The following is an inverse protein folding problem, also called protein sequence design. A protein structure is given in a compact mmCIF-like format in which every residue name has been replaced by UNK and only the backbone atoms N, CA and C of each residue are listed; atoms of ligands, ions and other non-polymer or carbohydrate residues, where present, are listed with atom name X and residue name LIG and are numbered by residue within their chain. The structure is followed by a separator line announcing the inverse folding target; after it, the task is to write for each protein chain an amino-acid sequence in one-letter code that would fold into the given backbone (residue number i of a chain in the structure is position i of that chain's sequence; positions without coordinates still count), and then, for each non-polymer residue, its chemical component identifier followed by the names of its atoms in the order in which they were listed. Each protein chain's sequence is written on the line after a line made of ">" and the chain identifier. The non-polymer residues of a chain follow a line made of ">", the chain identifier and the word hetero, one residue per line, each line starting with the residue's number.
data_IF_797782626937
#
_entry.id   IF_797782626937
#
_cell.length_a   1.000
_cell.length_b   1.000
_cell.length_c   1.000
_cell.angle_alpha   90.00
_cell.angle_beta   90.00
_cell.angle_gamma   90.00
#
_symmetry.space_group_name_H-M   'P 1'
#
loop_
_entity.id
_entity.type
_entity.pdbx_description
1 polymer ?
#
# COMPACT_ATOMS: atom_id res chain seq x y z
N UNK A 1 10.23 -8.97 -3.57
CA UNK A 1 10.35 -8.08 -3.49
C UNK A 1 8.79 -8.06 -5.27
N UNK A 2 9.22 -8.64 -5.99
CA UNK A 2 8.16 -8.90 -7.18
C UNK A 2 6.94 -9.24 -6.94
N UNK A 3 6.70 -9.84 -6.29
CA UNK A 3 5.36 -10.37 -5.35
C UNK A 3 4.66 -9.27 -4.40
N UNK A 4 4.94 -8.82 -4.01
CA UNK A 4 4.27 -7.39 -2.80
C UNK A 4 3.70 -7.23 -4.05
N UNK A 5 4.89 -6.49 -4.65
CA UNK A 5 4.48 -5.19 -6.08
C UNK A 5 2.99 -5.35 -6.28
N UNK A 6 3.28 -6.63 -7.29
CA UNK A 6 2.02 -6.81 -8.20
C UNK A 6 1.03 -7.36 -7.01
N UNK A 7 1.08 -7.50 -5.89
CA UNK A 7 -0.40 -7.62 -4.95
C UNK A 7 -1.03 -6.05 -4.62
N UNK A 8 -0.58 -5.37 -4.45
CA UNK A 8 -0.36 -3.86 -4.19
C UNK A 8 -1.01 -3.32 -5.58
N UNK A 9 -0.36 -3.30 -6.28
CA UNK A 9 -0.86 -2.97 -7.92
C UNK A 9 -2.30 -3.54 -8.19
N UNK A 10 -2.25 -4.89 -8.15
CA UNK A 10 -3.46 -5.58 -8.46
C UNK A 10 -4.89 -5.33 -7.26
N UNK A 11 -4.69 -4.69 -6.47
CA UNK A 11 -5.67 -4.48 -5.43
C UNK A 11 -6.35 -2.76 -5.33
N UNK A 12 -5.27 -2.09 -5.67
CA UNK A 12 -5.06 -1.09 -6.31
C UNK A 12 -6.09 -0.93 -7.75
N UNK A 13 -5.61 -1.37 -8.54
CA UNK A 13 -5.93 -1.49 -10.27
C UNK A 13 -7.44 -2.18 -10.09
N UNK A 14 -7.86 -3.28 -9.15
CA UNK A 14 -8.96 -3.76 -9.60
C UNK A 14 -9.92 -3.63 -8.08
N UNK A 15 -9.75 -2.61 -7.04
CA UNK A 15 -10.17 -1.70 -6.61
C UNK A 15 -9.88 0.07 -5.89
N UNK A 16 -9.77 0.81 -7.20
CA UNK A 16 -8.98 2.09 -6.68
C UNK A 16 -10.12 2.71 -5.84
N UNK A 17 -11.30 2.91 -4.95
CA UNK A 17 -11.41 3.17 -4.33
C UNK A 17 -11.04 3.02 -2.78
N UNK A 18 -10.21 1.78 -2.49
CA UNK A 18 -9.24 1.82 -1.19
C UNK A 18 -8.38 2.18 -1.67
N UNK A 19 -7.41 2.90 -2.78
CA UNK A 19 -6.51 3.34 -2.64
C UNK A 19 -6.72 4.99 -2.40
N UNK A 20 -7.76 5.69 -2.85
CA UNK A 20 -8.45 6.83 -2.64
C UNK A 20 -9.01 7.34 -1.61
N UNK A 21 -9.17 6.28 -0.70
CA UNK A 21 -9.75 6.40 0.97
C UNK A 21 -8.09 6.68 1.30
N UNK A 22 -7.21 5.56 1.33
CA UNK A 22 -5.69 5.83 1.79
C UNK A 22 -4.96 7.37 1.35
N UNK A 23 -5.53 8.02 0.01
CA UNK A 23 -4.78 9.21 -0.41
C UNK A 23 -5.27 9.88 0.70
N UNK A 24 -6.69 10.23 0.55
CA UNK A 24 -7.44 10.81 1.41
C UNK A 24 -7.12 11.25 2.67
N UNK A 25 -6.75 9.75 3.20
CA UNK A 25 -6.27 10.13 4.73
C UNK A 25 -4.99 10.62 5.20
N UNK A 26 -3.98 9.51 4.26
CA UNK A 26 -2.71 10.42 4.10
C UNK A 26 -1.98 12.01 3.69
N UNK A 27 -2.79 12.30 2.69
CA UNK A 27 -2.38 13.84 2.37
C UNK A 27 -3.51 14.76 2.46
N UNK A 28 -4.83 14.14 3.83
CA UNK A 28 -5.81 15.40 4.50
C UNK A 28 -6.49 16.03 2.79
N UNK A 29 -6.72 14.63 1.73
CA UNK A 29 -7.26 15.72 0.79
C UNK A 29 -8.78 14.70 0.93
N UNK A 30 -9.70 15.17 0.44
CA UNK A 30 -11.43 14.67 0.14
C UNK A 30 -11.85 14.74 -1.13
N UNK A 31 -10.80 13.64 -2.05
CA UNK A 31 -10.84 13.59 -3.65
C UNK A 31 -12.54 12.42 -3.43
N UNK A 32 -13.52 12.61 -4.45
CA UNK A 32 -14.87 11.30 -4.58
C UNK A 32 -14.12 9.77 -4.45
N UNK A 33 -14.93 9.51 -3.43
CA UNK A 33 -14.39 7.62 -3.40
C UNK A 33 -14.69 7.14 -4.95
N UNK A 34 -15.20 7.90 -5.79
CA UNK A 34 -15.39 7.36 -7.54
C UNK A 34 -14.61 8.25 -8.44
N UNK A 35 -13.78 9.17 -7.58
CA UNK A 35 -12.42 9.79 -8.81
C UNK A 35 -11.93 8.60 -9.61
N UNK A 36 -11.95 9.18 -10.81
CA UNK A 36 -10.82 8.45 -11.57
C UNK A 36 -9.50 8.97 -11.35
N UNK A 37 -8.65 7.37 -11.51
CA UNK A 37 -7.27 7.52 -11.38
C UNK A 37 -6.59 7.02 -12.54
N UNK A 38 -5.82 7.99 -12.67
CA UNK A 38 -4.84 7.99 -13.91
C UNK A 38 -3.26 7.39 -13.49
N UNK A 39 -3.00 6.14 -13.91
CA UNK A 39 -2.16 5.70 -13.18
C UNK A 39 -1.09 5.96 -14.17
N UNK A 40 0.40 7.01 -13.84
CA UNK A 40 0.98 7.48 -14.68
C UNK A 40 2.37 6.89 -14.89
N UNK A 41 2.67 5.93 -14.27
CA UNK A 41 3.81 4.72 -14.91
C UNK A 41 3.18 3.40 -16.23
N UNK A 42 4.80 4.23 -16.95
CA UNK A 42 4.88 2.99 -17.99
C UNK A 42 6.23 3.06 -17.76
N UNK A 43 6.76 2.36 -16.98
CA UNK A 43 8.03 0.94 -17.44
C UNK A 43 9.14 2.48 -17.41
N UNK A 44 9.73 2.80 -16.22
CA UNK A 44 11.18 3.21 -16.34
C UNK A 44 11.90 1.71 -15.89
N UNK A 45 12.59 1.62 -17.41
CA UNK A 45 13.79 1.06 -17.28
C UNK A 45 14.50 2.15 -16.66
N UNK A 46 14.94 1.89 -15.64
CA UNK A 46 15.93 2.44 -14.52
C UNK A 46 16.76 1.45 -14.92
N UNK A 47 18.06 1.90 -15.84
CA UNK A 47 19.39 1.16 -16.08
C UNK A 47 20.38 1.59 -15.12
N UNK A 48 19.83 1.19 -14.35
CA UNK A 48 20.86 1.12 -12.50
C UNK A 48 21.07 -0.04 -12.22
N UNK A 49 22.67 -0.78 -12.45
CA UNK A 49 22.76 -2.27 -12.28
C UNK A 49 22.82 -2.52 -10.99
N UNK A 50 21.80 -2.13 -10.29
CA UNK A 50 21.54 -2.80 -8.76
C UNK A 50 20.27 -3.62 -8.63
N UNK A 51 20.20 -4.55 -9.02
CA UNK A 51 18.85 -5.53 -8.60
C UNK A 51 17.65 -5.31 -7.82
N UNK A 52 17.88 -3.97 -7.49
CA UNK A 52 16.54 -4.10 -6.46
C UNK A 52 15.46 -3.07 -7.36
N UNK A 53 14.19 -4.37 -7.21
CA UNK A 53 12.78 -3.95 -8.11
C UNK A 53 12.15 -2.93 -6.31
N UNK A 54 12.01 -1.96 -6.73
CA UNK A 54 11.43 -1.11 -6.00
C UNK A 54 10.16 -0.74 -6.83
N UNK A 55 9.14 -0.53 -6.23
CA UNK A 55 7.70 -0.20 -6.58
C UNK A 55 7.12 1.27 -6.49
N UNK A 56 7.59 1.71 -7.11
CA UNK A 56 6.76 3.21 -7.37
C UNK A 56 5.78 3.76 -7.91
N UNK A 57 4.58 4.15 -7.49
CA UNK A 57 3.38 4.23 -7.66
C UNK A 57 2.98 5.66 -7.86
N UNK A 58 3.15 5.87 -9.57
CA UNK A 58 2.76 7.63 -9.78
C UNK A 58 1.56 7.74 -10.06
N UNK A 59 0.81 8.50 -9.72
CA UNK A 59 -0.86 8.36 -10.00
C UNK A 59 -1.47 10.09 -10.03
N UNK A 60 -2.71 9.90 -10.92
CA UNK A 60 -2.98 11.36 -10.52
C UNK A 60 -4.77 11.15 -10.65
N UNK A 61 -5.19 12.42 -9.52
CA UNK A 61 -6.34 12.09 -8.97
C UNK A 61 -6.89 13.28 -9.05
N UNK A 62 -7.93 14.02 -9.81
CA UNK A 62 -8.42 15.62 -9.83
C UNK A 62 -7.53 16.48 -10.43
N UNK A 63 -6.64 16.35 -11.25
CA UNK A 63 -5.20 17.51 -11.15
C UNK A 63 -4.36 17.26 -10.27
N UNK A 64 -4.27 16.42 -9.39
CA UNK A 64 -3.39 16.06 -8.05
C UNK A 64 -2.88 14.85 -8.25
N UNK A 65 -1.43 15.20 -8.12
CA UNK A 65 -0.44 14.23 -8.49
C UNK A 65 0.59 13.58 -7.13
N UNK A 66 0.26 12.31 -7.13
CA UNK A 66 0.94 11.80 -6.26
C UNK A 66 2.25 10.49 -6.54
N UNK A 67 2.40 10.43 -5.91
CA UNK A 67 4.15 9.29 -5.71
C UNK A 67 3.73 8.68 -4.38
N UNK A 68 3.72 7.59 -4.46
CA UNK A 68 4.01 6.15 -2.95
C UNK A 68 4.97 5.73 -3.52
N UNK A 69 5.77 5.49 -2.25
CA UNK A 69 7.09 4.36 -2.79
C UNK A 69 6.61 3.30 -1.73
N UNK A 70 6.31 2.07 -1.65
CA UNK A 70 5.95 0.84 -1.42
C UNK A 70 7.67 0.26 -0.81
N UNK A 71 7.75 0.21 0.18
CA UNK A 71 9.21 -0.67 0.44
C UNK A 71 9.20 -1.53 2.02
N UNK A 72 9.89 -2.57 1.78
CA UNK A 72 9.90 -4.10 2.27
C UNK A 72 10.75 -3.57 3.82
N UNK A 73 12.40 -2.72 3.75
CA UNK A 73 13.17 -2.40 4.46
C UNK A 73 13.36 -1.22 4.50
N UNK A 74 13.65 -0.30 6.01
CA UNK A 74 14.33 0.80 5.95
C UNK A 74 15.68 0.79 4.74
N UNK A 75 15.51 2.12 4.58
CA UNK A 75 16.82 2.35 3.41
C UNK A 75 16.74 3.97 2.97
N UNK A 76 17.87 4.28 1.87
CA UNK A 76 18.23 5.73 1.79
C UNK A 76 16.71 6.34 0.66
N UNK A 77 15.57 6.57 2.18
CA UNK A 77 14.61 6.57 0.41
C UNK A 77 14.51 8.40 0.60
N UNK A 78 14.87 9.24 1.45
CA UNK A 78 14.44 10.73 1.51
C UNK A 78 15.64 11.03 -0.13
N UNK A 79 16.23 10.48 -0.23
CA UNK A 79 16.94 10.68 -1.14
C UNK A 79 16.49 10.36 -3.13
N UNK A 80 15.64 8.92 -2.96
CA UNK A 80 14.68 7.99 -3.75
C UNK A 80 14.00 9.17 -4.09
N UNK A 81 13.05 9.44 -2.77
CA UNK A 81 11.80 9.98 -3.16
C UNK A 81 11.95 11.64 -3.98
N UNK A 82 13.05 12.33 -3.78
CA UNK A 82 13.45 13.63 -4.30
C UNK A 82 14.01 13.18 -5.56
N UNK A 83 15.01 12.24 -5.88
CA UNK A 83 15.15 12.03 -7.27
C UNK A 83 13.52 11.39 -7.82
N UNK A 84 13.21 10.72 -7.79
CA UNK A 84 12.17 10.39 -8.92
C UNK A 84 10.57 11.28 -8.75
N UNK A 85 10.31 12.21 -7.65
CA UNK A 85 9.18 12.97 -7.97
C UNK A 85 9.90 14.50 -8.69
N UNK A 86 11.23 14.50 -8.40
CA UNK A 86 12.11 15.58 -9.82
C UNK A 86 11.73 14.74 -11.44
N UNK A 87 12.37 13.98 -11.36
CA UNK A 87 12.71 13.27 -12.52
C UNK A 87 11.30 13.09 -13.36
N UNK A 88 10.21 12.73 -12.39
CA UNK A 88 8.59 12.47 -13.09
C UNK A 88 8.11 13.80 -13.22
N UNK A 89 8.30 14.98 -12.49
CA UNK A 89 7.94 16.58 -12.89
C UNK A 89 8.53 16.98 -13.84
N UNK A 90 9.95 16.52 -14.08
CA UNK A 90 10.59 17.41 -15.47
C UNK A 90 10.02 16.64 -16.83
N UNK A 91 9.96 14.99 -16.42
CA UNK A 91 9.28 14.07 -17.94
C UNK A 91 7.64 15.23 -18.18
N UNK A 92 6.51 15.62 -17.22
CA UNK A 92 5.86 16.13 -17.14
C UNK A 92 6.02 17.45 -17.74
N UNK A 93 6.96 18.35 -17.64
CA UNK A 93 7.18 19.12 -17.94
C UNK A 93 7.63 19.62 -20.14
N UNK A 94 8.51 18.35 -19.93
CA UNK A 94 8.97 17.68 -21.39
C UNK A 94 7.66 17.22 -22.43
N UNK A 95 6.73 16.99 -21.52
CA UNK A 95 5.31 16.27 -22.64
C UNK A 95 4.46 17.39 -22.88
N UNK A 96 4.28 18.50 -22.14
CA UNK A 96 3.10 19.30 -21.89
C UNK A 96 3.94 20.50 -22.28
N UNK A 97 5.15 20.98 -22.53
CA UNK A 97 5.72 22.09 -23.17
C UNK A 97 5.73 23.26 -22.06
N UNK A 98 4.91 23.24 -21.39
CA UNK A 98 5.18 24.28 -19.77
C UNK A 98 6.10 25.26 -19.83
N UNK A 99 6.77 25.71 -20.57
CA UNK A 99 8.07 26.44 -20.96
C UNK A 99 7.14 27.78 -21.36
N UNK A 100 6.73 28.93 -20.11
CA UNK A 100 6.46 30.08 -20.76
C UNK A 100 7.54 31.22 -20.89
N UNK A 101 7.71 31.35 -22.32
CA UNK A 101 8.28 32.55 -22.84
C UNK A 101 7.58 34.00 -22.01
N UNK A 102 8.06 34.37 -20.98
CA UNK A 102 7.71 35.94 -20.49
C UNK A 102 8.41 36.92 -21.80
N UNK A 103 8.13 37.78 -22.01
CA UNK A 103 8.75 38.62 -22.48
C UNK A 103 9.72 39.57 -22.07
N UNK A 104 10.77 39.60 -22.83
CA UNK A 104 12.10 40.42 -22.68
C UNK A 104 13.25 39.36 -21.73
N UNK A 105 13.34 38.25 -23.03
CA UNK A 105 14.19 36.83 -22.96
C UNK A 105 14.10 36.21 -21.87
N UNK A 106 13.03 36.22 -20.64
CA UNK A 106 12.82 35.25 -19.25
C UNK A 106 12.14 34.14 -19.95
N UNK A 107 12.56 33.57 -19.40
CA UNK A 107 11.61 31.90 -19.31
C UNK A 107 11.30 32.08 -17.75
N UNK A 108 9.93 31.30 -17.77
CA UNK A 108 9.06 30.81 -16.96
C UNK A 108 9.14 29.21 -16.77
N UNK A 109 9.29 28.61 -15.61
CA UNK A 109 8.90 26.66 -15.27
C UNK A 109 8.18 27.08 -14.58
N UNK A 110 7.22 26.77 -14.09
CA UNK A 110 6.42 26.05 -12.64
C UNK A 110 6.83 24.82 -12.88
N UNK A 111 7.28 24.12 -11.15
CA UNK A 111 7.74 22.88 -11.24
C UNK A 111 6.64 22.73 -9.83
N UNK A 112 6.13 21.67 -10.40
CA UNK A 112 4.99 21.38 -9.10
C UNK A 112 5.08 19.74 -8.68
N UNK A 113 5.86 19.89 -7.50
CA UNK A 113 6.55 18.16 -7.14
C UNK A 113 5.01 17.77 -7.02
N UNK A 114 5.23 16.35 -7.18
CA UNK A 114 4.10 15.14 -7.23
C UNK A 114 3.80 15.40 -5.06
N UNK A 115 2.60 15.17 -4.60
CA UNK A 115 2.49 14.18 -3.09
C UNK A 115 2.85 13.56 -3.02
N UNK A 116 4.09 13.50 -1.62
CA UNK A 116 4.62 11.81 -1.86
C UNK A 116 4.71 11.46 -0.63
N UNK A 117 4.61 9.91 -0.13
CA UNK A 117 4.91 9.12 0.76
C UNK A 117 5.33 7.88 0.46
N UNK A 118 5.88 7.17 1.79
CA UNK A 118 6.37 6.47 1.84
C UNK A 118 5.65 5.45 2.35
N UNK A 119 5.56 3.92 2.25
CA UNK A 119 4.65 2.83 3.24
C UNK A 119 5.77 1.60 3.06
N UNK A 120 6.11 1.72 4.49
CA UNK A 120 7.20 0.82 5.20
C UNK A 120 6.30 -0.74 5.36
N UNK A 121 6.41 -1.81 4.40
CA UNK A 121 5.58 -3.34 4.09
C UNK A 121 6.18 -4.08 6.20
N UNK A 122 7.71 -3.62 5.97
CA UNK A 122 8.56 -4.60 7.14
C UNK A 122 9.44 -3.80 7.05
N UNK A 123 9.93 -3.87 9.04
CA UNK A 123 10.67 -3.07 9.52
C UNK A 123 9.62 -2.24 10.76
N UNK A 124 10.23 -1.75 11.84
CA UNK A 124 9.83 -0.87 12.58
C UNK A 124 10.07 0.82 11.76
N UNK A 125 9.62 1.24 11.07
CA UNK A 125 9.90 2.92 11.22
C UNK A 125 9.15 3.45 12.35
N UNK A 126 10.46 4.36 12.78
CA UNK A 126 10.18 4.69 13.86
C UNK A 126 9.69 6.26 13.90
N UNK A 127 9.76 6.65 12.45
CA UNK A 127 9.41 7.95 11.93
C UNK A 127 8.73 8.26 11.53
N UNK A 128 7.63 9.00 11.67
CA UNK A 128 6.23 9.23 11.01
C UNK A 128 6.53 10.24 9.68
N UNK A 129 7.39 11.05 9.46
CA UNK A 129 8.14 12.03 8.61
C UNK A 129 9.37 11.80 8.11
N UNK A 130 9.37 12.14 7.18
CA UNK A 130 10.53 12.31 6.39
C UNK A 130 11.16 13.64 6.26
N UNK A 131 12.12 14.63 6.79
CA UNK A 131 11.87 16.19 6.19
C UNK A 131 12.89 16.70 5.40
N UNK A 132 12.39 16.42 4.06
CA UNK A 132 13.27 17.04 3.36
C UNK A 132 13.36 19.07 3.03
N UNK A 133 14.73 19.26 3.14
CA UNK A 133 15.45 20.58 2.96
C UNK A 133 16.32 20.50 1.98
N UNK A 134 15.91 21.98 0.60
CA UNK A 134 15.91 22.31 -0.45
C UNK A 134 16.79 23.49 -0.40
N UNK A 135 18.22 23.70 0.04
CA UNK A 135 18.98 24.93 -0.46
C UNK A 135 18.95 25.19 -1.68
N UNK A 136 18.59 26.39 -2.06
CA UNK A 136 18.79 27.15 -3.55
C UNK A 136 19.52 28.13 -3.14
N UNK A 137 20.66 27.84 -4.65
CA UNK A 137 21.82 29.16 -5.08
C UNK A 137 21.16 30.50 -4.21
N UNK A 138 20.40 30.97 -4.18
CA UNK A 138 20.07 32.49 -3.68
C UNK A 138 20.07 32.19 -2.34
N UNK A 139 20.35 31.32 -1.43
CA UNK A 139 20.47 31.08 -0.27
C UNK A 139 18.88 30.87 0.69
N UNK A 140 18.06 30.92 0.21
CA UNK A 140 16.69 30.29 0.80
C UNK A 140 17.01 28.76 0.60
N UNK A 141 16.01 28.25 1.05
CA UNK A 141 15.43 26.77 2.29
C UNK A 141 13.90 26.67 1.55
N UNK A 142 13.78 25.65 0.78
CA UNK A 142 12.12 25.11 0.69
C UNK A 142 12.46 23.93 1.75
N UNK A 143 11.25 23.62 2.72
CA UNK A 143 11.08 22.96 3.21
C UNK A 143 10.02 22.12 3.20
N UNK A 144 9.76 20.53 3.20
CA UNK A 144 8.82 19.82 3.07
C UNK A 144 8.56 18.26 3.55
N UNK A 145 7.73 18.06 4.15
CA UNK A 145 7.49 16.46 5.10
C UNK A 145 7.25 15.55 4.04
N UNK A 146 7.50 14.19 3.93
CA UNK A 146 6.59 13.08 3.20
C UNK A 146 6.38 12.34 4.70
N UNK A 147 5.29 12.04 4.72
CA UNK A 147 4.88 11.24 5.27
C UNK A 147 5.25 9.83 5.19
N UNK A 148 5.61 8.95 6.10
CA UNK A 148 5.88 7.75 6.50
C UNK A 148 4.54 6.69 6.69
N UNK A 149 4.28 5.52 6.79
CA UNK A 149 3.18 5.16 6.76
C UNK A 149 4.06 3.29 7.26
N UNK A 150 3.11 2.81 8.08
CA UNK A 150 3.66 1.35 8.33
C UNK A 150 2.58 0.40 8.40
N UNK A 151 3.04 -0.60 7.82
CA UNK A 151 2.01 -1.62 8.00
C UNK A 151 2.40 -2.63 9.53
N UNK A 152 2.99 -1.89 10.32
CA UNK A 152 2.91 -2.48 11.44
C UNK A 152 2.24 -1.86 12.70
N UNK A 153 1.40 -1.09 12.21
CA UNK A 153 0.02 -0.62 13.11
C UNK A 153 -0.77 -1.65 13.15
N UNK A 154 -1.53 -1.86 14.22
CA UNK A 154 -2.77 -2.87 14.34
C UNK A 154 -3.37 -2.70 13.22
N UNK A 155 -4.53 -4.01 13.01
CA UNK A 155 -5.61 -4.07 12.06
C UNK A 155 -6.72 -2.70 12.32
N UNK A 156 -6.64 -2.64 13.62
CA UNK A 156 -7.58 -0.96 14.06
C UNK A 156 -7.50 -0.08 13.88
N UNK A 157 -5.35 -0.15 14.10
CA UNK A 157 -5.51 1.86 13.73
C UNK A 157 -5.36 1.59 12.37
N UNK A 158 -5.15 0.82 11.27
CA UNK A 158 -4.93 0.88 9.79
C UNK A 158 -6.83 1.07 9.68
N UNK A 159 -7.65 0.75 9.99
CA UNK A 159 -9.07 0.24 9.83
C UNK A 159 -9.82 2.04 10.14
N UNK A 160 -9.03 2.70 11.36
CA UNK A 160 -9.60 3.62 11.71
C UNK A 160 -8.82 5.32 10.78
N UNK A 161 -7.61 4.43 10.53
CA UNK A 161 -7.14 5.36 9.51
C UNK A 161 -7.52 5.41 8.25
N UNK A 162 -8.52 4.67 7.52
CA UNK A 162 -8.95 4.12 6.50
C UNK A 162 -7.92 3.57 5.85
N UNK A 163 -7.08 2.93 6.01
CA UNK A 163 -5.59 2.13 5.33
C UNK A 163 -6.19 0.92 4.96
N UNK A 164 -7.69 0.75 4.71
CA UNK A 164 -7.52 -1.01 4.46
C UNK A 164 -6.99 -1.81 3.66
N UNK A 165 -6.06 -0.95 2.60
CA UNK A 165 -5.73 -1.86 1.43
C UNK A 165 -4.04 -2.04 2.06
N UNK A 166 -3.71 -1.89 3.50
CA UNK A 166 -2.65 -2.52 4.19
C UNK A 166 -2.93 -3.28 5.34
N UNK A 167 -4.47 -3.74 5.21
CA UNK A 167 -4.67 -4.84 6.51
C UNK A 167 -3.72 -6.15 6.13
N UNK A 168 -3.97 -6.54 4.47
CA UNK A 168 -3.25 -7.82 4.03
C UNK A 168 -1.50 -7.95 4.24
N UNK A 169 -0.76 -6.28 4.38
CA UNK A 169 0.59 -6.67 4.25
C UNK A 169 0.90 -6.48 5.37
N UNK A 170 0.28 -6.27 6.74
CA UNK A 170 0.76 -7.07 8.31
C UNK A 170 1.41 -7.95 8.31
N UNK A 171 0.89 -9.42 7.66
CA UNK A 171 1.59 -10.46 7.88
C UNK A 171 3.17 -10.47 7.50
N UNK A 172 3.46 -9.43 6.56
CA UNK A 172 4.76 -9.32 5.63
C UNK A 172 5.66 -8.66 7.14
N UNK A 173 4.98 -8.21 8.12
CA UNK A 173 5.67 -7.48 8.88
C UNK A 173 6.09 -8.20 10.25
N UNK A 174 5.11 -8.67 10.37
CA UNK A 174 5.08 -10.26 11.13
C UNK A 174 6.13 -11.09 10.90
N UNK A 175 6.28 -11.68 9.85
CA UNK A 175 7.32 -12.50 9.02
C UNK A 175 8.81 -12.05 9.38
N UNK A 176 8.70 -10.62 9.17
CA UNK A 176 10.16 -9.93 8.75
C UNK A 176 10.51 -10.24 10.28
N UNK A 177 9.72 -9.60 11.24
CA UNK A 177 10.10 -9.82 12.44
C UNK A 177 10.45 -11.11 13.37
N UNK A 178 10.15 -12.02 13.15
CA UNK A 178 11.13 -13.35 13.42
C UNK A 178 12.09 -13.72 12.96
N UNK A 179 11.68 -13.56 11.09
CA UNK A 179 13.34 -13.73 10.80
C UNK A 179 14.54 -13.47 10.80
N UNK A 180 14.37 -12.04 11.60
CA UNK A 180 15.32 -10.86 12.33
C UNK A 180 15.76 -11.35 13.52
N UNK A 181 15.24 -12.75 14.20
CA UNK A 181 15.59 -13.48 15.16
C UNK A 181 17.02 -13.77 15.06
N UNK A 182 17.47 -13.72 16.11
CA UNK A 182 19.24 -14.75 15.83
C UNK A 182 18.85 -16.10 16.08
N UNK A 183 17.70 -17.03 16.51
CA UNK A 183 17.79 -17.81 15.98
C UNK A 183 16.37 -18.27 15.82
N UNK A 184 16.14 -18.65 14.48
CA UNK A 184 15.29 -19.27 14.23
C UNK A 184 14.49 -20.60 14.47
N UNK A 185 14.57 -20.65 15.50
CA UNK A 185 14.68 -22.43 16.15
C UNK A 185 13.26 -22.72 15.80
N UNK A 186 12.68 -23.93 16.17
CA UNK A 186 11.46 -24.54 15.78
C UNK A 186 10.46 -23.89 17.01
N UNK A 187 10.71 -23.47 18.00
CA UNK A 187 9.56 -23.09 18.81
C UNK A 187 9.33 -21.17 18.63
N UNK A 188 10.84 -21.03 17.45
CA UNK A 188 9.98 -19.53 17.02
C UNK A 188 9.40 -19.45 16.03
N UNK A 189 9.27 -20.59 15.39
CA UNK A 189 8.23 -20.77 13.82
C UNK A 189 6.83 -21.06 14.90
N UNK A 190 6.63 -22.03 15.56
CA UNK A 190 5.75 -22.21 16.43
C UNK A 190 4.75 -20.87 17.05
N UNK A 191 5.55 -19.86 17.56
CA UNK A 191 5.68 -18.66 17.39
C UNK A 191 4.92 -17.56 16.50
N UNK A 192 5.61 -17.61 15.59
CA UNK A 192 5.25 -17.27 14.32
C UNK A 192 3.61 -17.59 13.53
N UNK A 193 3.56 -19.05 13.69
CA UNK A 193 2.77 -19.84 13.13
C UNK A 193 1.26 -19.24 14.14
N UNK A 194 1.72 -18.91 15.65
CA UNK A 194 0.46 -18.63 16.21
C UNK A 194 0.44 -17.08 15.86
N UNK A 195 1.24 -16.08 15.78
CA UNK A 195 1.02 -14.96 15.45
C UNK A 195 0.37 -14.57 14.21
N UNK A 196 0.42 -15.30 13.08
CA UNK A 196 -0.20 -15.28 12.10
C UNK A 196 -1.58 -15.45 11.72
N UNK A 197 -1.95 -16.62 12.66
CA UNK A 197 -3.12 -17.15 12.48
C UNK A 197 -3.79 -16.26 13.93
N UNK A 198 -3.63 -15.89 14.68
CA UNK A 198 -4.38 -14.25 15.47
C UNK A 198 -4.27 -13.32 14.70
N UNK A 199 -3.63 -12.76 14.02
CA UNK A 199 -3.78 -11.63 12.74
C UNK A 199 -4.94 -11.79 11.74
N UNK A 200 -4.88 -13.65 11.31
CA UNK A 200 -5.70 -13.73 10.69
C UNK A 200 -7.57 -13.55 11.49
N UNK A 201 -7.26 -13.59 12.39
CA UNK A 201 -8.56 -14.05 12.83
C UNK A 201 -8.90 -12.23 13.29
N UNK A 202 -7.87 -11.58 13.71
CA UNK A 202 -8.80 -9.96 13.84
C UNK A 202 -8.56 -9.46 12.56
N UNK A 203 -8.14 -9.58 11.57
CA UNK A 203 -8.02 -9.05 10.20
C UNK A 203 -9.65 -9.27 10.09
N UNK A 204 -10.18 -10.45 9.89
CA UNK A 204 -11.41 -11.22 9.78
C UNK A 204 -12.53 -10.39 9.89
N UNK A 205 -12.69 -10.50 11.60
CA UNK A 205 -13.27 -9.85 12.18
C UNK A 205 -13.37 -8.41 12.24
N UNK A 206 -12.30 -7.45 11.76
CA UNK A 206 -12.40 -6.45 11.10
C UNK A 206 -12.90 -5.91 9.96
N UNK A 207 -12.77 -6.82 9.19
CA UNK A 207 -13.09 -6.70 7.78
C UNK A 207 -14.49 -6.87 7.91
N UNK A 208 -15.17 -8.11 8.47
CA UNK A 208 -17.13 -8.67 8.78
C UNK A 208 -17.28 -7.31 9.43
N UNK A 209 -16.62 -6.94 10.22
CA UNK A 209 -17.07 -5.66 10.79
C UNK A 209 -17.53 -4.19 10.11
N UNK A 210 -16.09 -3.95 9.18
CA UNK A 210 -16.22 -2.79 8.26
C UNK A 210 -17.43 -2.64 7.31
N UNK A 211 -17.74 -4.29 6.20
CA UNK A 211 -18.91 -4.64 5.74
C UNK A 211 -20.05 -4.45 6.04
N UNK A 212 -20.53 -5.05 7.70
CA UNK A 212 -21.76 -4.92 8.45
C UNK A 212 -22.58 -3.53 8.48
N UNK A 213 -20.80 -2.58 8.54
CA UNK A 213 -21.19 -0.84 8.94
C UNK A 213 -21.68 -0.56 7.43
N UNK A 214 -20.91 -1.27 6.23
CA UNK A 214 -21.47 -0.85 5.27
C UNK A 214 -20.19 0.32 4.83
N UNK A 215 -19.18 -0.11 5.17
CA UNK A 215 -18.26 0.76 4.90
C UNK A 215 -17.23 0.26 3.78
N UNK A 216 -17.06 -0.90 3.85
CA UNK A 216 -16.30 -2.07 2.72
C UNK A 216 -17.63 -2.60 1.86
N UNK A 217 -17.65 -2.81 0.97
CA UNK A 217 -18.65 -3.59 0.07
C UNK A 217 -18.22 -4.85 -0.03
N UNK A 218 -18.82 -6.25 0.36
CA UNK A 218 -18.74 -7.33 -0.27
C UNK A 218 -17.31 -7.59 -1.50
N UNK A 219 -17.10 -7.25 -3.06
CA UNK A 219 -16.27 -7.16 -3.44
C UNK A 219 -14.53 -6.77 -2.85
N UNK A 220 -15.25 -5.35 -2.30
CA UNK A 220 -13.75 -4.95 -1.42
C UNK A 220 -12.99 -5.92 -0.60
N UNK A 221 -14.36 -6.55 0.14
CA UNK A 221 -13.79 -7.65 1.40
C UNK A 221 -13.24 -8.68 0.98
N UNK A 222 -13.56 -9.21 -0.07
CA UNK A 222 -13.23 -10.47 -1.09
C UNK A 222 -12.21 -10.39 -1.29
N UNK A 223 -11.62 -9.21 -2.23
CA UNK A 223 -9.89 -8.61 -2.58
C UNK A 223 -9.17 -8.66 -1.49
N UNK A 224 -9.73 -8.27 -0.39
CA UNK A 224 -8.58 -7.92 0.76
C UNK A 224 -8.54 -9.30 1.61
N UNK A 225 -9.32 -10.30 1.42
CA UNK A 225 -9.56 -11.66 1.76
C UNK A 225 -8.55 -12.29 0.57
N UNK A 226 -8.69 -12.30 -0.64
CA UNK A 226 -7.48 -12.53 -1.31
C UNK A 226 -6.32 -12.28 -1.39
N UNK A 227 -6.33 -11.14 -1.39
CA UNK A 227 -4.74 -10.64 -0.70
C UNK A 227 -4.04 -11.04 0.63
N UNK A 228 -4.63 -11.11 1.45
CA UNK A 228 -4.34 -12.13 2.80
C UNK A 228 -3.51 -13.59 2.57
N UNK A 229 -4.52 -13.81 2.03
CA UNK A 229 -4.11 -15.60 0.90
C UNK A 229 -2.77 -15.63 0.08
N UNK A 230 -3.10 -14.46 -1.03
CA UNK A 230 -1.81 -14.55 -1.40
C UNK A 230 -0.09 -14.19 -0.66
N UNK A 231 -0.58 -13.37 0.06
CA UNK A 231 0.60 -12.82 0.84
C UNK A 231 0.80 -14.44 2.26
N UNK A 232 -0.22 -14.68 2.19
CA UNK A 232 0.48 -15.59 3.33
C UNK A 232 0.88 -16.80 2.32
N UNK A 233 0.71 -17.24 1.51
CA UNK A 233 0.83 -18.53 0.70
C UNK A 233 2.42 -18.07 0.51
N UNK A 234 2.87 -16.92 -0.25
CA UNK A 234 4.12 -16.38 -0.35
C UNK A 234 5.36 -16.38 0.63
N UNK A 235 4.69 -15.95 1.76
CA UNK A 235 5.63 -15.76 2.97
C UNK A 235 5.60 -17.13 3.46
N UNK A 236 4.91 -18.19 3.52
CA UNK A 236 4.54 -19.73 3.90
C UNK A 236 5.54 -20.82 2.82
N UNK A 237 5.57 -20.39 1.49
CA UNK A 237 5.83 -21.06 0.32
C UNK A 237 7.67 -21.96 1.03
N UNK A 238 8.21 -21.47 1.65
CA UNK A 238 9.16 -22.36 2.31
C UNK A 238 9.36 -22.60 3.21
N UNK A 239 8.83 -22.78 4.20
CA UNK A 239 8.18 -23.49 5.23
C UNK A 239 7.53 -23.95 5.68
N UNK A 240 7.31 -25.48 5.41
CA UNK A 240 6.57 -26.29 6.25
C UNK A 240 5.73 -26.58 7.20
N UNK A 241 6.49 -26.28 8.39
CA UNK A 241 6.29 -26.52 9.69
C UNK A 241 5.16 -25.13 9.95
N UNK A 242 5.36 -23.76 9.88
CA UNK A 242 4.74 -22.82 10.02
C UNK A 242 3.17 -23.18 8.96
N UNK A 243 3.40 -22.98 7.84
CA UNK A 243 1.95 -23.53 6.95
C UNK A 243 1.26 -24.47 7.41
N UNK A 244 2.08 -25.97 8.19
CA UNK A 244 1.36 -27.37 8.53
C UNK A 244 0.35 -26.47 9.92
N UNK A 245 0.95 -25.70 10.52
CA UNK A 245 0.39 -25.24 12.11
C UNK A 245 -0.37 -24.29 12.10
N UNK A 246 -0.23 -23.54 10.95
CA UNK A 246 -1.66 -22.26 10.60
C UNK A 246 -2.44 -22.90 9.69
N UNK A 247 -2.43 -24.00 8.76
CA UNK A 247 -3.69 -25.02 8.56
C UNK A 247 -4.03 -25.71 9.63
N UNK A 248 -3.16 -26.54 10.48
CA UNK A 248 -3.88 -27.36 11.95
C UNK A 248 -4.53 -26.22 12.77
N UNK A 249 -4.31 -24.84 12.85
CA UNK A 249 -5.13 -23.89 13.66
C UNK A 249 -6.72 -23.32 13.16
N UNK A 250 -6.59 -23.11 11.96
CA UNK A 250 -7.40 -22.48 10.87
C UNK A 250 -8.09 -22.63 9.62
N UNK A 251 -8.24 -23.76 9.27
CA UNK A 251 -8.84 -23.74 8.11
C UNK A 251 -10.16 -23.86 7.74
N UNK A 252 -10.81 -24.46 8.52
CA UNK A 252 -12.12 -24.37 8.80
C UNK A 252 -13.35 -22.91 9.01
N UNK A 253 -12.17 -22.24 9.59
CA UNK A 253 -12.76 -20.61 9.78
C UNK A 253 -12.71 -19.79 8.76
N UNK A 254 -11.65 -20.06 7.81
CA UNK A 254 -11.76 -19.64 6.80
C UNK A 254 -12.64 -19.72 6.01
N UNK A 255 -12.94 -20.57 5.25
CA UNK A 255 -13.63 -21.41 4.15
C UNK A 255 -14.93 -20.85 4.15
N UNK A 256 -15.36 -20.67 5.89
CA UNK A 256 -17.09 -20.11 6.25
C UNK A 256 -17.02 -18.62 5.73
N UNK A 257 -16.22 -17.85 5.23
CA UNK A 257 -16.15 -16.44 5.43
C UNK A 257 -16.92 -15.96 3.83
N UNK A 258 -15.58 -16.78 2.91
CA UNK A 258 -15.96 -16.68 1.62
C UNK A 258 -17.47 -17.25 1.31
N UNK A 259 -18.23 -18.85 1.68
CA UNK A 259 -19.09 -19.10 2.03
C UNK A 259 -20.14 -18.58 2.52
N UNK A 260 -20.25 -17.58 3.74
CA UNK A 260 -20.71 -17.00 3.64
C UNK A 260 -21.50 -15.57 2.81
N UNK A 261 -20.58 -14.64 2.16
CA UNK A 261 -20.43 -14.15 1.31
C UNK A 261 -21.19 -13.98 -0.01
N UNK A 262 -20.93 -15.71 -0.32
CA UNK A 262 -21.23 -16.19 -1.54
C UNK A 262 -22.92 -16.57 -1.17
N UNK A 263 -23.05 -17.21 0.15
CA UNK A 263 -24.57 -17.36 0.32
C UNK A 263 -25.47 -16.10 0.76
N UNK A 264 -24.75 -14.99 1.34
CA UNK A 264 -25.72 -13.52 1.28
C UNK A 264 -25.63 -13.35 -0.05
N UNK A 265 -24.68 -13.26 -0.82
CA UNK A 265 -25.13 -12.73 -2.38
C UNK A 265 -26.27 -13.60 -3.09
N UNK A 266 -26.46 -14.91 -2.85
CA UNK A 266 -27.34 -15.78 -3.41
C UNK A 266 -28.52 -15.62 -3.14
N UNK A 267 -28.61 -15.54 -1.14
CA UNK A 267 -30.10 -14.91 -0.54
C UNK A 267 -30.62 -13.50 -1.39
N UNK A 268 -29.36 -12.54 -1.71
CA UNK A 268 -29.83 -11.15 -1.98
C UNK A 268 -30.66 -11.28 -3.20
N UNK A 269 -29.74 -11.67 -4.64
CA UNK A 269 -30.47 -12.60 -5.91
C UNK A 269 -31.66 -12.66 -6.02
N UNK A 270 -31.71 -14.08 -4.97
CA UNK A 270 -32.89 -14.68 -5.03
C UNK A 270 -34.22 -13.42 -4.26
N UNK A 271 -34.03 -12.69 -3.07
CA UNK A 271 -34.61 -11.64 -3.08
C UNK A 271 -35.24 -10.66 -4.16
N UNK A 272 -34.36 -10.43 -4.88
CA UNK A 272 -34.21 -9.49 -6.24
C UNK A 272 -35.07 -10.19 -7.05
N UNK A 273 -34.91 -11.44 -7.47
CA UNK A 273 -35.35 -12.11 -8.62
C UNK A 273 -36.77 -12.26 -8.41
N UNK A 274 -37.45 -12.47 -6.88
CA UNK A 274 -38.95 -12.87 -6.66
C UNK A 274 -39.87 -11.38 -6.93
N UNK A 275 -39.20 -10.02 -7.30
CA UNK A 275 -39.92 -9.45 -8.07
C UNK A 275 -40.34 -9.23 -9.34
#
# INVERSE_FOLDING_TARGET
>A
MAFYDREIKRVCESCPRLLILMINSVFSKHHSEDAEIIFLDKEQNIDSGENTTYMDMFLEIESCRYHIEYQLLEGNMAIRMVEYGMKETIRGLRQNGDITRVSDGRYEIEIIMPLQAVVFLAGANKEDTITVNLHLPDGKMVTYDLPCLSASETVSELSRKKMYLLIPFQQVQLYSRMLKAKHYTERTKLKLAEALYHFKLDAKKELDNLHENGILNANEVELLVTSLHNIEDNLLNNDDLIREKVTEMGDEDYIALSDRLIQQGIEQGIKQGIK
#
